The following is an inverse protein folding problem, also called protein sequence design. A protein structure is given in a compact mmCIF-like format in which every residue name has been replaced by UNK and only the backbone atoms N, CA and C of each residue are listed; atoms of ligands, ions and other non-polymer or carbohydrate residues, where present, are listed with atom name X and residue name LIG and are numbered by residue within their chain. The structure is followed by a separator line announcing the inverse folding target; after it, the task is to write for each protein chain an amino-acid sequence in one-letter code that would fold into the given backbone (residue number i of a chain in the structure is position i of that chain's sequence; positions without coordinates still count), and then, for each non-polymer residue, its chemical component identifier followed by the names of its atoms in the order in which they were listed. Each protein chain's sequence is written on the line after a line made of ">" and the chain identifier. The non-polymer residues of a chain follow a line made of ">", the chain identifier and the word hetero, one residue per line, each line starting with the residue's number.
data_IF_148374977905
#
_entry.id   IF_148374977905
#
_cell.length_a   1.000
_cell.length_b   1.000
_cell.length_c   1.000
_cell.angle_alpha   90.00
_cell.angle_beta   90.00
_cell.angle_gamma   90.00
#
_symmetry.space_group_name_H-M   'P 1'
#
loop_
_entity.id
_entity.type
_entity.pdbx_description
1 polymer ?
#
# COMPACT_ATOMS: atom_id res chain seq x y z
N UNK A 1 24.37 9.49 17.26
CA UNK A 1 22.96 10.07 17.32
C UNK A 1 21.93 9.47 16.40
N UNK A 2 21.38 8.08 17.16
CA UNK A 2 20.74 7.24 15.99
C UNK A 2 19.38 7.96 15.71
N UNK A 3 19.44 8.61 14.70
CA UNK A 3 18.16 8.81 14.32
C UNK A 3 16.52 7.83 14.22
N UNK A 4 15.97 7.92 15.12
CA UNK A 4 14.45 6.94 15.01
C UNK A 4 13.98 7.31 13.81
N UNK A 5 13.96 6.20 12.83
CA UNK A 5 13.56 6.46 11.78
C UNK A 5 11.65 6.09 12.31
N UNK A 6 11.28 7.55 12.12
CA UNK A 6 9.68 6.99 12.34
C UNK A 6 8.99 6.26 11.48
N UNK A 7 8.69 5.48 11.66
CA UNK A 7 7.44 4.56 11.19
C UNK A 7 6.36 5.50 10.80
N UNK A 8 5.97 4.92 9.25
CA UNK A 8 4.96 5.88 8.48
C UNK A 8 3.36 5.52 9.50
N UNK A 9 2.88 6.65 9.26
CA UNK A 9 1.52 5.96 9.92
C UNK A 9 0.24 6.45 9.29
N UNK A 10 0.44 6.39 7.73
CA UNK A 10 -0.35 6.62 7.27
C UNK A 10 -0.10 6.42 5.72
N UNK A 11 -1.57 6.07 4.78
CA UNK A 11 -1.03 5.37 3.83
C UNK A 11 -2.11 6.05 2.70
N UNK A 12 -2.02 6.83 1.86
CA UNK A 12 -2.66 7.51 0.53
C UNK A 12 -2.71 5.83 -0.28
N UNK A 13 -4.04 5.75 -0.45
CA UNK A 13 -4.32 4.51 -1.30
C UNK A 13 -5.48 4.40 -2.36
N UNK A 14 -4.84 4.15 -3.41
CA UNK A 14 -5.68 4.85 -5.14
C UNK A 14 -5.69 3.39 -6.41
N UNK A 15 -6.91 2.88 -5.96
CA UNK A 15 -7.37 1.94 -6.94
C UNK A 15 -7.45 2.57 -8.03
N UNK A 16 -7.06 2.27 -9.20
CA UNK A 16 -7.19 2.48 -10.76
C UNK A 16 -7.58 1.94 -11.43
N UNK A 17 -8.75 2.23 -12.51
CA UNK A 17 -9.24 1.16 -13.54
C UNK A 17 -8.73 2.36 -15.19
N UNK A 18 -8.68 1.81 -16.18
CA UNK A 18 -8.01 2.21 -17.10
C UNK A 18 -8.17 1.76 -18.64
N UNK A 19 -8.09 1.66 -20.01
CA UNK A 19 -8.67 0.96 -21.05
C UNK A 19 -6.61 0.80 -21.01
N UNK A 20 -7.17 -0.80 -21.67
CA UNK A 20 -5.55 -1.47 -21.89
C UNK A 20 -4.73 -0.48 -23.20
N UNK A 21 -5.13 -0.03 -23.95
CA UNK A 21 -4.00 0.93 -24.63
C UNK A 21 -3.46 1.76 -23.89
N UNK A 22 -4.13 2.40 -22.74
CA UNK A 22 -3.14 3.66 -21.98
C UNK A 22 -2.33 2.85 -21.00
N UNK A 23 -1.85 2.10 -21.23
CA UNK A 23 -0.91 1.07 -19.68
C UNK A 23 0.24 1.82 -19.96
N UNK A 24 0.46 1.89 -21.17
CA UNK A 24 2.12 1.85 -21.01
C UNK A 24 2.66 3.49 -20.99
N UNK A 25 1.30 4.30 -21.39
CA UNK A 25 1.47 5.91 -21.46
C UNK A 25 1.58 6.07 -19.66
N UNK A 26 0.37 5.59 -18.80
CA UNK A 26 -0.03 5.56 -17.65
C UNK A 26 1.05 5.43 -17.02
N UNK A 27 1.80 3.77 -16.69
CA UNK A 27 2.74 3.94 -16.43
C UNK A 27 4.05 4.82 -16.03
N UNK A 28 4.46 5.08 -17.61
CA UNK A 28 5.61 5.90 -17.82
C UNK A 28 5.28 7.25 -16.85
N UNK A 29 4.15 7.92 -16.92
CA UNK A 29 3.70 8.97 -16.49
C UNK A 29 3.58 8.78 -14.77
N UNK A 30 3.20 7.79 -14.06
CA UNK A 30 2.96 7.99 -13.22
C UNK A 30 4.02 7.30 -12.14
N UNK A 31 5.48 6.70 -13.00
CA UNK A 31 6.98 6.32 -12.26
C UNK A 31 6.89 7.90 -12.08
N UNK A 32 7.25 9.14 -13.22
CA UNK A 32 7.90 10.25 -13.10
C UNK A 32 6.72 10.62 -11.83
N UNK A 33 5.40 10.71 -11.74
CA UNK A 33 4.77 11.67 -10.81
C UNK A 33 4.84 11.26 -9.51
N UNK A 34 5.43 9.64 -8.82
CA UNK A 34 5.53 9.01 -7.61
C UNK A 34 6.89 9.66 -7.44
N UNK A 35 8.01 10.32 -8.35
CA UNK A 35 9.30 10.86 -8.37
C UNK A 35 8.82 11.98 -7.35
N UNK A 36 7.91 13.01 -8.15
CA UNK A 36 7.79 13.78 -7.89
C UNK A 36 6.90 14.46 -6.68
N UNK A 37 6.38 13.48 -6.31
CA UNK A 37 5.47 12.97 -5.05
C UNK A 37 6.61 12.85 -3.71
N UNK A 38 7.85 12.04 -4.03
CA UNK A 38 8.39 11.75 -3.16
C UNK A 38 9.28 13.01 -2.66
N UNK A 39 9.36 13.77 -3.09
CA UNK A 39 10.06 14.94 -2.70
C UNK A 39 9.44 15.89 -1.77
N UNK A 40 7.94 15.73 -2.06
CA UNK A 40 7.33 16.20 -0.81
C UNK A 40 7.45 15.70 0.37
N UNK A 41 7.25 16.88 2.15
CA UNK A 41 6.87 16.59 2.93
C UNK A 41 5.60 15.43 3.50
N UNK A 42 6.46 14.50 3.93
CA UNK A 42 6.11 13.54 5.00
C UNK A 42 5.02 12.15 4.24
N UNK A 43 6.12 12.52 2.50
CA UNK A 43 5.96 11.24 1.69
C UNK A 43 7.31 10.70 1.87
N UNK A 44 6.72 9.35 2.67
CA UNK A 44 8.07 8.17 2.31
C UNK A 44 8.56 7.55 1.78
N UNK A 45 7.31 6.55 1.16
CA UNK A 45 7.65 5.47 -0.17
C UNK A 45 6.69 5.42 -1.26
N UNK A 46 6.64 5.51 -2.58
CA UNK A 46 5.74 4.95 -3.28
C UNK A 46 5.81 3.83 -4.15
N UNK A 47 4.38 3.09 -3.99
CA UNK A 47 4.73 1.52 -4.64
C UNK A 47 3.50 1.64 -5.79
N UNK A 48 3.44 0.95 -6.74
CA UNK A 48 2.50 0.68 -8.10
C UNK A 48 2.25 -0.39 -8.02
N UNK A 49 1.50 -1.53 -7.73
CA UNK A 49 0.99 -3.17 -8.26
C UNK A 49 -0.08 -3.02 -9.11
N UNK A 50 0.05 -4.15 -9.96
CA UNK A 50 -0.69 -5.18 -11.05
C UNK A 50 -1.75 -5.87 -10.72
N UNK A 51 -2.88 -5.49 -10.52
CA UNK A 51 -3.77 -7.28 -9.89
C UNK A 51 -3.00 -8.18 -11.09
N UNK A 52 -2.93 -9.64 -10.45
CA UNK A 52 -2.95 -10.55 -10.78
C UNK A 52 -3.98 -11.89 -10.96
N UNK A 53 -4.46 -11.56 -9.40
CA UNK A 53 -5.83 -12.64 -9.36
C UNK A 53 -6.71 -12.28 -7.98
N UNK A 54 -7.88 -12.87 -7.90
CA UNK A 54 -8.69 -12.35 -6.80
C UNK A 54 -9.89 -11.10 -6.69
N UNK A 55 -10.21 -11.26 -5.99
CA UNK A 55 -11.23 -9.98 -5.91
C UNK A 55 -12.89 -10.59 -6.35
N UNK A 56 -14.10 -9.86 -5.55
CA UNK A 56 -15.11 -10.44 -5.70
C UNK A 56 -16.08 -9.38 -7.32
N UNK A 57 -14.91 -8.27 -7.58
CA UNK A 57 -15.28 -7.80 -8.84
C UNK A 57 -15.42 -8.37 -10.31
N UNK A 58 -16.41 -8.01 -10.66
CA UNK A 58 -16.50 -8.48 -12.39
C UNK A 58 -15.01 -7.48 -13.28
N UNK A 59 -15.18 -6.28 -12.68
CA UNK A 59 -14.10 -5.37 -13.19
C UNK A 59 -13.49 -4.94 -11.99
N UNK A 60 -12.08 -5.76 -11.88
CA UNK A 60 -10.91 -5.18 -10.81
C UNK A 60 -10.03 -4.05 -11.30
N UNK A 61 -10.15 -3.15 -10.52
CA UNK A 61 -9.13 -2.26 -10.92
C UNK A 61 -7.57 -2.74 -11.36
N UNK A 62 -6.86 -1.84 -12.66
CA UNK A 62 -5.56 -2.91 -12.86
C UNK A 62 -4.04 -2.32 -12.07
N UNK A 63 -4.42 -1.20 -11.47
CA UNK A 63 -3.47 -0.81 -10.91
C UNK A 63 -3.62 -0.33 -9.40
N UNK A 64 -2.86 -0.70 -8.29
CA UNK A 64 -3.12 0.05 -7.30
C UNK A 64 -1.87 0.94 -6.67
N UNK A 65 -1.69 1.90 -6.40
CA UNK A 65 -0.84 2.83 -6.07
C UNK A 65 -1.15 3.36 -4.41
N UNK A 66 0.39 2.64 -3.70
CA UNK A 66 0.14 3.33 -2.36
C UNK A 66 0.78 4.28 -1.92
N UNK A 67 1.18 5.28 -1.03
CA UNK A 67 2.26 6.01 -0.54
C UNK A 67 1.90 5.46 0.95
N UNK A 68 2.85 5.51 1.26
CA UNK A 68 3.48 5.71 2.59
C UNK A 68 4.05 6.66 3.20
N UNK A 69 3.27 7.82 4.00
CA UNK A 69 2.96 8.58 4.75
C UNK A 69 3.46 8.78 6.34
N UNK A 70 4.14 9.94 6.67
CA UNK A 70 4.45 10.15 8.11
C UNK A 70 3.33 10.24 8.92
N UNK A 71 1.34 11.17 8.26
CA UNK A 71 0.36 10.91 8.40
C UNK A 71 0.08 11.54 7.48
N UNK A 72 -1.48 11.33 7.53
CA UNK A 72 -2.23 12.31 6.98
C UNK A 72 -2.38 13.49 6.68
N UNK A 73 -1.27 14.40 7.49
CA UNK A 73 -1.44 15.75 7.77
C UNK A 73 -0.31 16.15 6.45
N UNK A 74 0.49 15.30 5.74
CA UNK A 74 1.60 15.41 4.85
C UNK A 74 0.62 15.76 3.77
N UNK A 75 -0.77 15.03 3.40
CA UNK A 75 -1.92 15.61 2.39
C UNK A 75 -2.28 17.12 2.41
N UNK A 76 -2.35 17.46 3.20
CA UNK A 76 -2.80 19.20 3.78
C UNK A 76 -1.43 19.99 3.81
N UNK A 77 -0.16 19.57 3.51
CA UNK A 77 0.41 20.92 3.36
C UNK A 77 0.55 21.48 2.38
N UNK A 78 0.90 22.68 2.27
CA UNK A 78 0.91 24.05 1.34
C UNK A 78 1.67 23.32 0.31
N UNK A 79 2.71 22.38 0.17
CA UNK A 79 3.60 21.89 -0.73
C UNK A 79 2.84 21.21 -1.72
N UNK A 80 2.39 19.78 -0.94
CA UNK A 80 1.30 18.65 -1.45
C UNK A 80 0.05 19.87 -1.88
N UNK A 81 -0.64 19.89 -1.78
CA UNK A 81 -1.64 20.94 -2.13
C UNK A 81 -1.55 21.93 -3.46
N UNK A 82 -0.45 22.75 -3.52
CA UNK A 82 0.35 23.43 -4.67
C UNK A 82 0.61 22.63 -5.56
N UNK A 83 1.32 21.19 -5.42
CA UNK A 83 1.46 20.53 -6.41
C UNK A 83 0.78 19.76 -6.90
N UNK A 84 -0.70 18.89 -5.81
CA UNK A 84 -1.59 19.06 -6.67
C UNK A 84 -2.56 19.82 -7.65
N UNK A 85 -2.48 21.25 -7.43
CA UNK A 85 -2.67 22.30 -8.27
C UNK A 85 -2.40 22.35 -9.63
N UNK A 86 -0.97 22.31 -9.71
CA UNK A 86 0.16 22.72 -10.80
C UNK A 86 0.29 21.33 -11.88
N UNK A 87 1.08 20.25 -11.00
CA UNK A 87 1.51 19.18 -11.63
C UNK A 87 0.61 18.05 -11.26
N UNK A 88 0.15 17.70 -10.70
CA UNK A 88 -0.91 16.66 -9.95
C UNK A 88 -2.35 16.68 -10.68
N UNK A 89 -2.65 17.25 -11.34
CA UNK A 89 -3.89 17.26 -12.34
C UNK A 89 -3.54 15.88 -13.52
N UNK A 90 -4.33 14.86 -13.54
CA UNK A 90 -4.20 14.17 -14.62
C UNK A 90 -3.46 15.22 -16.22
N UNK A 91 -2.99 13.94 -16.61
CA UNK A 91 -2.13 14.05 -18.20
C UNK A 91 -3.55 14.40 -18.81
N UNK A 92 -4.08 15.10 -20.13
CA UNK A 92 -5.13 15.05 -20.98
C UNK A 92 -5.57 14.00 -21.60
N UNK A 93 -4.00 12.98 -21.58
CA UNK A 93 -4.58 11.78 -22.35
C UNK A 93 -5.38 10.74 -21.39
N UNK A 94 -5.02 11.11 -20.11
CA UNK A 94 -6.40 10.40 -18.70
C UNK A 94 -6.98 10.89 -18.77
N UNK A 95 -7.71 11.94 -18.89
CA UNK A 95 -8.69 12.83 -18.53
C UNK A 95 -9.75 11.88 -19.40
N UNK A 96 -11.05 12.04 -18.55
CA UNK A 96 -12.29 11.26 -18.80
C UNK A 96 -12.07 10.00 -19.28
N UNK A 97 -10.85 9.02 -19.37
CA UNK A 97 -10.89 7.65 -19.90
C UNK A 97 -10.25 7.03 -18.14
N UNK A 98 -10.05 7.50 -17.01
CA UNK A 98 -9.39 6.88 -15.75
C UNK A 98 -10.43 6.39 -14.73
N UNK A 99 -10.82 5.79 -13.95
CA UNK A 99 -11.53 5.86 -13.01
C UNK A 99 -10.34 5.66 -11.67
N UNK A 100 -10.74 6.57 -10.70
CA UNK A 100 -9.70 6.49 -9.49
C UNK A 100 -10.93 6.29 -8.55
N UNK A 101 -10.21 5.25 -7.21
CA UNK A 101 -11.08 5.29 -5.95
C UNK A 101 -9.85 5.77 -4.91
N UNK A 102 -9.86 6.85 -4.65
CA UNK A 102 -8.88 7.21 -3.55
C UNK A 102 -9.29 7.07 -1.98
N UNK A 103 -8.77 6.65 -1.29
CA UNK A 103 -8.33 5.96 0.47
C UNK A 103 -7.45 7.33 0.85
N UNK A 104 -7.75 8.01 1.81
CA UNK A 104 -6.89 8.25 3.07
C UNK A 104 -7.09 7.64 4.07
N UNK A 105 -6.12 6.63 4.35
CA UNK A 105 -6.20 5.78 5.72
C UNK A 105 -5.16 5.97 6.51
N UNK A 106 -5.41 5.52 7.98
CA UNK A 106 -4.94 5.53 9.17
C UNK A 106 -3.88 4.08 9.35
N UNK A 107 -3.07 3.89 9.63
CA UNK A 107 -1.96 2.83 9.83
C UNK A 107 -2.52 2.43 11.23
N UNK A 108 -3.88 1.35 11.78
CA UNK A 108 -4.24 1.38 13.15
C UNK A 108 -3.30 0.15 13.54
N UNK A 109 -2.86 -0.90 13.03
CA UNK A 109 -2.02 -1.81 13.52
C UNK A 109 -0.75 -2.38 12.31
N UNK A 110 0.57 -2.25 12.63
CA UNK A 110 1.62 -3.29 12.02
C UNK A 110 2.30 -4.44 12.27
N UNK A 111 2.51 -5.49 12.07
CA UNK A 111 3.44 -6.50 12.64
C UNK A 111 4.59 -6.48 10.89
N UNK A 112 6.04 -6.68 11.99
CA UNK A 112 6.35 -6.08 13.27
C UNK A 112 6.23 -4.90 13.40
N UNK A 113 5.71 -4.01 14.48
CA UNK A 113 5.41 -2.91 15.15
C UNK A 113 6.64 -1.87 14.64
N UNK A 114 7.71 -2.38 14.52
CA UNK A 114 8.92 -1.53 13.64
C UNK A 114 8.49 -1.42 12.69
N UNK A 115 7.64 -1.73 11.96
CA UNK A 115 7.60 -2.31 10.21
C UNK A 115 8.22 -1.02 9.07
N UNK A 116 8.71 -1.62 8.30
CA UNK A 116 9.28 -0.87 7.57
C UNK A 116 9.16 -1.71 6.18
N UNK A 117 8.14 -1.61 4.93
CA UNK A 117 8.14 -2.59 4.22
C UNK A 117 9.87 -3.41 3.58
N UNK A 118 9.70 -4.35 3.58
CA UNK A 118 10.92 -5.08 2.66
C UNK A 118 11.29 -4.09 1.91
N UNK A 119 13.02 -3.93 1.78
CA UNK A 119 13.28 -3.50 0.68
C UNK A 119 13.11 -3.96 -0.87
N UNK A 120 12.33 -4.97 -1.05
CA UNK A 120 12.17 -5.74 -2.17
C UNK A 120 10.75 -6.40 -1.71
N UNK A 121 9.66 -5.70 -2.12
CA UNK A 121 8.50 -6.12 -2.14
C UNK A 121 7.76 -6.46 -3.43
N UNK A 122 7.95 -7.66 -3.93
CA UNK A 122 7.25 -7.82 -4.78
C UNK A 122 5.82 -8.52 -5.10
N UNK A 123 5.47 -8.83 -4.13
CA UNK A 123 3.65 -8.85 -4.28
C UNK A 123 2.91 -8.06 -2.59
N UNK A 124 1.75 -8.18 -2.85
CA UNK A 124 0.99 -7.36 -1.61
C UNK A 124 -0.54 -8.48 -2.33
N UNK A 125 -1.21 -9.10 -1.08
CA UNK A 125 -2.54 -9.26 -0.50
C UNK A 125 -3.41 -8.79 0.01
N UNK A 126 -4.31 -8.49 -0.32
CA UNK A 126 -5.11 -7.43 0.22
C UNK A 126 -6.50 -7.94 0.84
N UNK A 127 -6.67 -8.30 1.47
CA UNK A 127 -7.93 -8.28 2.45
C UNK A 127 -9.16 -7.34 2.86
N UNK A 128 -9.76 -7.25 2.59
CA UNK A 128 -11.15 -6.63 3.00
C UNK A 128 -11.80 -7.35 4.19
N UNK A 129 -11.52 -6.47 5.15
CA UNK A 129 -12.24 -7.25 6.57
C UNK A 129 -13.65 -7.04 6.73
N UNK A 130 -14.72 -7.84 6.96
CA UNK A 130 -16.04 -7.38 7.11
C UNK A 130 -16.32 -7.22 8.65
N UNK A 131 -15.17 -7.18 9.43
CA UNK A 131 -15.84 -6.25 11.06
C UNK A 131 -14.19 -6.22 11.86
N UNK A 132 -14.38 -5.06 12.58
CA UNK A 132 -13.27 -4.70 13.61
C UNK A 132 -12.91 -5.84 14.64
N UNK A 133 -13.36 -7.17 14.72
CA UNK A 133 -13.12 -7.85 15.63
C UNK A 133 -12.41 -8.73 14.76
N UNK A 134 -13.08 -8.88 13.91
CA UNK A 134 -11.99 -9.70 12.71
C UNK A 134 -10.35 -8.99 12.57
N UNK A 135 -9.95 -7.86 12.54
CA UNK A 135 -8.81 -7.48 12.21
C UNK A 135 -7.95 -7.42 13.72
N UNK A 136 -8.88 -7.72 15.29
CA UNK A 136 -7.86 -7.88 16.13
C UNK A 136 -7.65 -9.42 16.22
N UNK A 137 -8.80 -10.07 15.97
CA UNK A 137 -8.30 -11.22 16.15
C UNK A 137 -7.42 -11.95 15.12
N UNK A 138 -7.27 -11.25 13.67
CA UNK A 138 -6.45 -11.41 12.83
C UNK A 138 -4.57 -11.05 12.88
N UNK A 139 -4.57 -10.18 13.91
CA UNK A 139 -3.40 -9.80 14.45
C UNK A 139 -2.83 -10.21 15.71
N UNK A 140 -3.98 -10.79 16.94
CA UNK A 140 -3.76 -11.99 17.88
C UNK A 140 -2.98 -12.98 17.05
N UNK A 141 -3.93 -13.61 16.03
CA UNK A 141 -3.02 -15.52 15.15
C UNK A 141 -1.62 -15.05 14.71
N UNK A 142 -1.32 -13.61 13.85
CA UNK A 142 -0.37 -13.88 13.23
C UNK A 142 0.75 -13.53 14.20
N UNK A 143 0.79 -13.04 15.28
CA UNK A 143 1.50 -12.40 16.76
C UNK A 143 1.74 -13.91 17.03
N UNK A 144 1.02 -14.96 17.71
CA UNK A 144 0.70 -16.45 17.73
C UNK A 144 1.66 -17.19 16.93
N UNK A 145 1.20 -17.06 15.90
CA UNK A 145 2.09 -17.83 14.77
C UNK A 145 3.65 -17.12 14.57
N UNK A 146 3.82 -15.96 14.70
CA UNK A 146 5.14 -15.37 14.76
C UNK A 146 6.04 -15.91 15.83
N UNK A 147 5.49 -15.89 16.80
CA UNK A 147 5.58 -16.21 18.79
C UNK A 147 6.00 -17.87 18.34
N UNK A 148 5.31 -18.86 17.79
CA UNK A 148 5.18 -20.10 17.81
C UNK A 148 5.84 -20.70 17.06
N UNK A 149 6.60 -20.12 15.76
CA UNK A 149 7.14 -21.14 14.38
C UNK A 149 8.17 -21.32 15.05
N UNK A 150 8.95 -22.66 15.09
CA UNK A 150 10.22 -22.85 14.98
C UNK A 150 11.24 -22.90 13.65
N UNK A 151 10.40 -22.34 12.70
CA UNK A 151 11.25 -22.26 11.35
C UNK A 151 11.16 -20.31 11.41
N UNK A 152 12.58 -20.14 10.68
CA UNK A 152 12.57 -18.49 10.13
C UNK A 152 11.49 -17.91 9.71
N UNK A 153 10.54 -16.71 10.43
CA UNK A 153 9.54 -16.08 9.46
C UNK A 153 10.16 -15.52 8.21
N UNK A 154 9.33 -15.66 7.46
CA UNK A 154 10.04 -14.75 5.58
C UNK A 154 9.47 -13.61 6.46
N UNK A 155 10.21 -12.76 5.05
CA UNK A 155 10.40 -11.05 5.01
C UNK A 155 8.93 -10.85 4.42
N UNK A 156 7.96 -10.00 5.50
CA UNK A 156 6.50 -9.98 5.15
C UNK A 156 6.11 -8.42 6.40
N UNK A 157 5.31 -7.94 5.98
CA UNK A 157 4.63 -6.71 6.34
C UNK A 157 3.33 -6.44 6.56
N UNK A 158 2.82 -6.63 7.47
CA UNK A 158 0.90 -6.89 7.75
C UNK A 158 0.81 -5.80 8.50
N UNK A 159 -0.15 -5.06 7.65
CA UNK A 159 -0.60 -3.77 8.26
C UNK A 159 -2.36 -3.84 8.19
N UNK A 160 -2.80 -3.05 9.01
CA UNK A 160 -4.52 -3.07 9.04
C UNK A 160 -4.47 -1.41 9.12
N UNK A 161 -5.16 -1.04 7.99
CA UNK A 161 -5.16 0.42 7.63
C UNK A 161 -6.79 0.40 7.55
N UNK A 162 -7.59 2.09 7.75
CA UNK A 162 -8.71 1.92 8.14
C UNK A 162 -8.92 4.08 7.20
N UNK A 163 -9.87 4.03 6.82
CA UNK A 163 -10.30 5.28 6.46
C UNK A 163 -11.94 5.61 7.05
N UNK A 164 -12.50 7.00 7.47
CA UNK A 164 -13.50 7.14 7.80
C UNK A 164 -14.12 6.42 7.60
N UNK A 165 -14.50 6.05 6.28
CA UNK A 165 -15.97 5.72 5.85
C UNK A 165 -15.97 4.11 4.93
N UNK A 166 -15.01 3.69 5.05
CA UNK A 166 -15.00 2.24 4.77
C UNK A 166 -14.34 0.90 5.30
N UNK A 167 -14.79 0.03 4.98
CA UNK A 167 -14.55 -1.15 5.71
C UNK A 167 -12.71 -1.12 6.10
N UNK A 168 -12.13 -1.92 7.09
CA UNK A 168 -10.63 -1.92 7.38
C UNK A 168 -9.62 -2.82 6.04
N UNK A 169 -9.17 -2.37 5.85
CA UNK A 169 -7.82 -3.33 4.68
C UNK A 169 -7.03 -4.13 5.22
N UNK A 170 -6.80 -5.44 5.60
CA UNK A 170 -5.19 -5.69 5.75
C UNK A 170 -4.26 -5.92 4.40
N UNK A 171 -3.76 -5.29 4.39
CA UNK A 171 -2.56 -5.33 3.38
C UNK A 171 -1.25 -6.45 4.16
N UNK A 172 -0.78 -7.23 3.07
CA UNK A 172 0.23 -8.09 3.45
C UNK A 172 0.99 -7.99 2.39
N UNK A 173 2.28 -7.51 2.57
CA UNK A 173 3.64 -7.26 2.22
C UNK A 173 4.59 -8.24 1.92
N UNK A 174 4.78 -8.60 1.16
CA UNK A 174 5.76 -9.81 0.71
C UNK A 174 6.89 -10.23 -0.51
N UNK A 175 7.69 -10.74 -0.26
CA UNK A 175 8.26 -11.76 -1.57
C UNK A 175 7.77 -13.10 -1.66
N UNK A 176 8.23 -14.11 -2.59
CA UNK A 176 7.50 -15.00 -2.82
C UNK A 176 7.69 -15.86 -2.01
N UNK A 177 8.82 -16.14 -1.11
CA UNK A 177 9.34 -16.86 -0.58
C UNK A 177 7.73 -16.94 1.01
N UNK A 178 7.25 -16.04 1.09
CA UNK A 178 6.45 -16.34 2.01
C UNK A 178 5.21 -16.25 1.74
N UNK A 179 5.03 -16.86 0.36
CA UNK A 179 3.88 -16.99 0.01
C UNK A 179 3.20 -18.41 0.36
N UNK A 180 3.67 -19.65 1.23
CA UNK A 180 2.95 -20.42 1.99
C UNK A 180 2.26 -19.61 3.33
N UNK A 181 3.13 -18.91 4.01
CA UNK A 181 2.90 -18.75 5.31
C UNK A 181 1.60 -17.64 4.92
N UNK A 182 1.62 -16.74 4.40
CA UNK A 182 0.66 -16.05 3.46
C UNK A 182 -0.93 -16.89 3.09
N UNK A 183 -0.43 -17.82 2.33
CA UNK A 183 -2.00 -18.92 2.18
C UNK A 183 -2.44 -19.48 3.59
N UNK A 184 -1.40 -19.81 4.49
CA UNK A 184 -1.86 -19.73 5.87
C UNK A 184 -2.83 -18.89 6.36
N UNK A 185 -2.38 -17.92 6.47
CA UNK A 185 -3.25 -15.87 6.73
C UNK A 185 -4.47 -16.15 6.35
N UNK A 186 -4.62 -16.53 4.79
CA UNK A 186 -5.75 -16.28 4.29
C UNK A 186 -6.41 -17.47 4.55
N UNK A 187 -6.02 -19.10 4.77
CA UNK A 187 -7.20 -19.81 5.29
C UNK A 187 -7.83 -19.35 6.20
N UNK A 188 -7.22 -18.76 7.56
CA UNK A 188 -7.57 -18.31 8.78
C UNK A 188 -8.42 -17.18 8.63
N UNK A 189 -8.09 -15.91 7.98
CA UNK A 189 -9.18 -14.86 7.70
C UNK A 189 -10.22 -15.08 6.61
N UNK A 190 -10.37 -16.17 6.24
CA UNK A 190 -11.63 -16.72 5.32
C UNK A 190 -11.88 -15.63 3.96
N UNK A 191 -11.46 -14.95 3.29
CA UNK A 191 -11.54 -14.83 2.87
C UNK A 191 -10.00 -13.63 1.54
N UNK A 192 -9.02 -14.34 0.74
CA UNK A 192 -8.42 -13.55 0.16
C UNK A 192 -9.00 -12.45 -0.96
N UNK A 193 -9.28 -11.08 -1.16
CA UNK A 193 -9.62 -10.41 -1.70
C UNK A 193 -9.10 -10.08 -2.98
N UNK A 194 -7.71 -10.24 -3.01
CA UNK A 194 -6.96 -9.89 -4.53
C UNK A 194 -5.53 -10.21 -4.42
N UNK A 195 -4.57 -10.47 -5.20
CA UNK A 195 -3.35 -10.44 -5.39
C UNK A 195 -3.07 -9.56 -6.05
N UNK A 196 -1.60 -8.86 -5.94
CA UNK A 196 -0.99 -7.74 -6.57
C UNK A 196 0.75 -7.98 -7.05
N UNK A 197 1.34 -7.80 -7.92
CA UNK A 197 2.39 -7.75 -8.54
C UNK A 197 3.13 -5.83 -8.36
N UNK A 198 4.26 -5.74 -7.55
CA UNK A 198 4.69 -4.56 -7.70
C UNK A 198 5.39 -4.58 -8.68
N UNK A 199 5.13 -3.46 -9.35
CA UNK A 199 6.11 -3.00 -10.53
C UNK A 199 6.66 -1.68 -10.58
N UNK A 200 6.51 -1.15 -9.56
CA UNK A 200 7.16 -0.03 -9.39
C UNK A 200 7.18 0.59 -7.47
N UNK A 201 8.81 1.01 -7.54
CA UNK A 201 9.02 0.82 -6.09
C UNK A 201 9.78 2.18 -5.31
N UNK A 202 9.79 2.95 -4.92
CA UNK A 202 10.69 4.11 -4.36
C UNK A 202 10.79 4.19 -3.18
N UNK A 203 11.71 4.60 -2.98
CA UNK A 203 11.95 5.22 -1.01
C UNK A 203 12.43 7.04 -1.43
N UNK A 204 11.81 7.85 -0.28
CA UNK A 204 12.50 9.04 -0.77
C UNK A 204 13.69 9.37 0.15
N UNK A 205 14.26 10.26 -0.78
CA UNK A 205 16.13 10.45 -0.26
C UNK A 205 16.09 11.20 0.94
N UNK A 206 14.97 11.80 1.38
CA UNK A 206 15.28 12.68 2.35
C UNK A 206 15.31 11.95 3.64
N UNK A 207 15.03 10.70 3.70
CA UNK A 207 15.28 10.06 5.02
C UNK A 207 16.58 9.47 5.56
N UNK A 208 17.40 9.86 4.60
CA UNK A 208 18.73 9.88 4.75
C UNK A 208 20.15 10.89 5.02
N UNK A 209 19.10 12.41 4.58
CA UNK A 209 19.60 13.48 5.32
C UNK A 209 19.11 14.40 6.41
N UNK A 210 18.65 13.57 7.29
CA UNK A 210 17.86 14.22 8.52
C UNK A 210 19.02 13.51 9.59
#
# INVERSE_FOLDING_TARGET
>A
MTESITTPNAVLYLATWLPSHLHVQFSAWCDDHHREQLVLPGFRRARRFEWTAGGRDDDPPQYLTMYDLDSLAALHTEAYVEHSKSSGGLPDFLRGHIRVQRRDCNVLAALPSSWWPPAHTSLLNLFQLNDDELAVGLQEHISTLTETSAAPIPDFTLRIIDSDNDEPIVLVDHDDAATAFIDTITAASGSLRSSWRCVFDEQSSASEQA
#
